data_IF_560959921264
#
_entry.id   IF_560959921264
#
_cell.length_a   1.000
_cell.length_b   1.000
_cell.length_c   1.000
_cell.angle_alpha   90.00
_cell.angle_beta   90.00
_cell.angle_gamma   90.00
#
_symmetry.space_group_name_H-M   'P 1'
#
loop_
_entity.id
_entity.type
_entity.pdbx_description
1 polymer ?
#
# COMPACT_ATOMS: atom_id res chain seq x y z
N UNK A 1 7.55 -7.48 22.68
CA UNK A 1 6.36 -7.54 22.79
C UNK A 1 5.77 -6.30 22.31
N UNK A 2 5.56 -5.77 20.89
CA UNK A 2 5.01 -4.57 20.49
C UNK A 2 3.32 -4.85 20.57
N UNK A 3 2.81 -4.15 21.40
CA UNK A 3 1.54 -4.04 21.55
C UNK A 3 1.27 -3.84 20.36
N UNK A 4 -0.47 -4.44 19.42
CA UNK A 4 -1.00 -4.01 18.31
C UNK A 4 -1.56 -2.50 18.99
N UNK A 5 -0.78 -1.75 18.99
CA UNK A 5 -1.38 0.25 19.61
C UNK A 5 -2.54 0.48 18.35
N UNK A 6 -2.21 0.18 17.10
CA UNK A 6 -2.96 0.27 16.29
C UNK A 6 -4.71 0.36 16.29
N UNK A 7 -4.85 -0.75 17.12
CA UNK A 7 -6.43 -0.57 17.67
C UNK A 7 -6.98 0.58 18.31
N UNK A 8 -5.80 0.25 19.63
CA UNK A 8 -6.60 1.80 20.54
C UNK A 8 -6.24 3.21 19.52
N UNK A 9 -5.43 3.16 18.98
CA UNK A 9 -5.29 4.49 18.30
C UNK A 9 -6.66 5.10 17.07
N UNK A 10 -6.84 4.08 16.45
CA UNK A 10 -8.46 4.08 15.54
C UNK A 10 -9.20 4.72 16.23
N UNK A 11 -9.42 3.70 17.68
CA UNK A 11 -10.69 4.11 18.86
C UNK A 11 -10.35 5.75 19.12
N UNK A 12 -9.16 6.11 19.60
CA UNK A 12 -8.68 7.31 19.92
C UNK A 12 -9.06 8.16 19.12
N UNK A 13 -8.59 8.11 17.71
CA UNK A 13 -8.58 9.20 16.63
C UNK A 13 -10.14 9.55 16.20
N UNK A 14 -11.06 8.29 16.09
CA UNK A 14 -12.40 8.11 16.06
C UNK A 14 -13.01 9.07 16.95
N UNK A 15 -13.13 8.56 18.29
CA UNK A 15 -13.81 9.53 19.65
C UNK A 15 -12.94 11.27 19.84
N UNK A 16 -11.87 11.21 19.42
CA UNK A 16 -11.53 12.77 18.93
C UNK A 16 -12.15 13.41 18.21
N UNK A 17 -12.46 12.82 16.96
CA UNK A 17 -13.12 13.30 15.47
C UNK A 17 -15.11 13.38 16.06
N UNK A 18 -15.25 12.57 16.98
CA UNK A 18 -16.55 12.52 17.27
C UNK A 18 -16.60 13.81 18.66
N UNK A 19 -15.90 13.89 18.59
CA UNK A 19 -15.92 14.95 20.02
C UNK A 19 -15.61 16.55 19.19
N UNK A 20 -15.15 16.85 18.24
CA UNK A 20 -14.54 17.72 17.75
C UNK A 20 -15.21 18.33 16.82
N UNK A 21 -15.80 17.35 15.86
CA UNK A 21 -16.56 17.77 14.58
C UNK A 21 -18.51 16.92 14.55
N UNK A 22 -18.39 15.89 15.41
CA UNK A 22 -19.90 15.19 15.52
C UNK A 22 -19.90 13.88 15.02
N UNK A 23 -21.03 13.44 14.80
CA UNK A 23 -21.31 11.76 13.99
C UNK A 23 -22.53 12.29 12.92
N UNK A 24 -22.78 13.57 12.20
CA UNK A 24 -23.70 14.07 11.03
C UNK A 24 -23.52 13.32 9.79
N UNK A 25 -24.24 12.97 8.90
CA UNK A 25 -24.02 12.47 7.97
C UNK A 25 -22.47 13.23 6.91
N UNK A 26 -22.48 14.55 7.50
CA UNK A 26 -21.59 15.29 6.61
C UNK A 26 -20.50 15.23 7.34
N UNK A 27 -20.02 14.93 8.19
CA UNK A 27 -18.57 14.74 9.09
C UNK A 27 -18.22 13.36 8.46
N UNK A 28 -19.29 12.09 8.88
CA UNK A 28 -19.00 10.90 8.43
C UNK A 28 -18.58 10.54 6.66
N UNK A 29 -18.73 11.90 5.79
CA UNK A 29 -18.88 11.87 4.40
C UNK A 29 -17.21 12.38 4.63
N UNK A 30 -16.73 13.76 5.10
CA UNK A 30 -15.61 14.20 5.47
C UNK A 30 -14.46 12.95 5.74
N UNK A 31 -14.51 12.27 6.55
CA UNK A 31 -13.71 10.95 7.29
C UNK A 31 -13.44 10.10 5.98
N UNK A 32 -14.73 10.00 5.17
CA UNK A 32 -14.72 8.91 3.91
C UNK A 32 -13.70 9.53 3.16
N UNK A 33 -13.77 11.17 2.57
CA UNK A 33 -13.42 11.84 1.74
C UNK A 33 -11.40 12.06 2.57
N UNK A 34 -11.43 11.93 3.25
CA UNK A 34 -10.04 12.08 3.67
C UNK A 34 -9.00 10.58 3.14
N UNK A 35 -9.63 9.65 2.88
CA UNK A 35 -8.91 8.64 2.66
C UNK A 35 -8.76 8.75 0.97
N UNK A 36 -9.34 9.52 0.02
CA UNK A 36 -9.21 10.18 -1.02
C UNK A 36 -7.47 11.20 -0.74
N UNK A 37 -7.40 11.86 0.22
CA UNK A 37 -6.70 12.62 0.35
C UNK A 37 -5.48 12.16 0.47
N UNK A 38 -5.40 11.04 1.51
CA UNK A 38 -4.01 10.36 2.03
C UNK A 38 -3.53 9.42 0.47
N UNK A 39 -4.57 9.24 -0.26
CA UNK A 39 -3.91 8.23 -1.37
C UNK A 39 -3.35 9.19 -2.12
N UNK A 40 -4.11 10.24 -2.56
CA UNK A 40 -3.24 11.65 -3.35
C UNK A 40 -1.40 11.68 -2.28
N UNK A 41 -1.45 11.71 -1.40
CA UNK A 41 -0.34 11.98 -1.23
C UNK A 41 0.77 11.20 -1.18
N UNK A 42 0.06 9.75 -0.94
CA UNK A 42 1.07 8.37 -1.45
C UNK A 42 1.90 8.54 -2.58
N UNK A 43 0.56 8.99 -3.40
CA UNK A 43 0.75 9.16 -5.20
C UNK A 43 1.95 10.10 -5.37
N UNK A 44 1.84 11.29 -4.35
CA UNK A 44 2.52 12.46 -4.70
C UNK A 44 4.42 12.08 -4.08
N UNK A 45 4.16 11.23 -2.58
CA UNK A 45 5.57 10.90 -2.23
C UNK A 45 6.30 9.94 -3.35
N UNK A 46 5.64 8.96 -4.10
CA UNK A 46 6.03 7.88 -5.19
C UNK A 46 6.33 8.93 -6.44
N UNK A 47 5.74 9.87 -6.87
CA UNK A 47 6.03 10.51 -7.97
C UNK A 47 7.62 11.36 -7.34
N UNK A 48 7.76 12.05 -6.32
CA UNK A 48 8.61 12.75 -5.56
C UNK A 48 10.01 11.78 -5.11
N UNK A 49 9.72 10.76 -4.94
CA UNK A 49 10.93 9.45 -5.15
C UNK A 49 11.31 9.18 -6.13
N UNK A 50 10.24 9.04 -7.28
CA UNK A 50 11.07 9.05 -8.36
C UNK A 50 11.56 10.36 -9.55
N UNK A 51 11.75 11.38 -8.47
CA UNK A 51 12.30 12.55 -9.15
C UNK A 51 11.57 13.26 -10.17
N UNK A 52 9.84 12.88 -10.69
CA UNK A 52 9.46 13.26 -11.74
C UNK A 52 9.23 14.84 -11.56
N UNK A 53 9.39 15.47 -10.24
CA UNK A 53 9.04 17.12 -10.84
C UNK A 53 10.39 17.41 -10.85
N UNK A 54 10.76 18.01 -12.03
CA UNK A 54 11.78 18.32 -12.39
C UNK A 54 12.35 19.64 -11.70
N UNK A 55 11.56 20.19 -11.35
CA UNK A 55 12.24 21.53 -10.68
C UNK A 55 12.50 20.64 -9.15
N UNK A 56 11.82 19.96 -8.34
CA UNK A 56 12.43 19.18 -7.12
C UNK A 56 13.68 18.18 -7.22
N UNK A 57 13.64 17.77 -8.25
CA UNK A 57 14.50 16.68 -8.09
C UNK A 57 14.17 15.64 -7.33
N UNK A 58 14.39 14.60 -6.55
CA UNK A 58 14.49 13.24 -5.69
C UNK A 58 14.10 14.28 -4.50
N UNK A 59 12.89 14.12 -3.52
CA UNK A 59 12.68 14.55 -2.32
C UNK A 59 12.53 13.58 -1.56
N UNK A 60 11.85 12.45 -2.11
CA UNK A 60 11.22 11.18 -0.83
C UNK A 60 12.05 9.83 -0.89
N UNK A 61 12.09 9.56 -0.30
CA UNK A 61 12.36 7.91 -0.03
C UNK A 61 11.52 6.60 0.26
N UNK A 62 11.98 5.33 0.21
CA UNK A 62 10.66 4.27 0.25
C UNK A 62 10.19 4.30 1.35
N UNK A 63 10.80 4.90 2.33
CA UNK A 63 10.26 4.61 3.72
C UNK A 63 9.00 5.60 3.68
N UNK A 64 9.19 6.86 3.24
CA UNK A 64 8.43 8.04 2.53
C UNK A 64 6.77 7.69 2.49
N UNK A 65 7.29 6.82 1.18
CA UNK A 65 6.22 6.30 0.38
C UNK A 65 5.34 5.02 1.36
N UNK A 66 6.12 4.41 1.81
CA UNK A 66 5.81 3.75 3.13
C UNK A 66 4.93 4.34 3.93
N UNK A 67 4.86 5.08 4.82
CA UNK A 67 4.79 6.19 5.70
C UNK A 67 3.15 6.71 4.86
N UNK A 68 3.29 7.48 3.56
CA UNK A 68 1.95 7.87 2.99
C UNK A 68 1.24 6.48 3.10
N UNK A 69 1.01 5.85 2.63
CA UNK A 69 0.18 4.41 2.54
C UNK A 69 -0.12 3.45 3.56
N UNK A 70 0.72 4.07 5.00
CA UNK A 70 0.07 3.52 6.31
C UNK A 70 -0.81 4.52 6.71
N UNK A 71 -0.74 5.53 6.18
CA UNK A 71 -1.60 6.78 6.74
C UNK A 71 -2.93 6.78 5.96
N UNK A 72 -2.74 6.26 4.61
CA UNK A 72 -4.23 5.61 3.73
C UNK A 72 -4.86 4.56 4.81
N UNK A 73 -4.14 3.69 5.04
CA UNK A 73 -4.70 2.58 5.50
C UNK A 73 -5.08 2.91 7.03
N UNK A 74 -4.05 3.22 7.98
CA UNK A 74 -4.92 4.27 9.23
C UNK A 74 -6.41 4.62 8.93
N UNK A 75 -6.40 5.79 8.00
CA UNK A 75 -7.45 6.69 7.53
C UNK A 75 -8.95 5.79 7.45
N UNK A 76 -8.64 4.65 6.97
CA UNK A 76 -9.41 3.95 5.93
C UNK A 76 -10.08 2.80 7.63
N UNK A 77 -9.76 2.21 8.66
CA UNK A 77 -9.63 2.09 9.06
C UNK A 77 -10.27 3.15 10.43
N UNK A 78 -10.17 4.07 10.39
CA UNK A 78 -11.20 5.06 11.03
C UNK A 78 -11.93 5.58 10.87
N UNK A 79 -11.90 5.26 9.11
CA UNK A 79 -13.30 5.70 8.15
C UNK A 79 -14.48 4.43 9.05
N UNK A 80 -14.29 3.10 9.07
CA UNK A 80 -14.77 2.21 9.10
C UNK A 80 -15.77 2.15 10.53
N UNK A 81 -14.10 2.53 11.37
CA UNK A 81 -15.30 2.29 12.63
C UNK A 81 -15.96 3.48 12.88
N UNK A 82 -16.11 5.13 12.38
CA UNK A 82 -16.76 6.01 12.18
C UNK A 82 -18.24 5.83 11.78
N UNK A 83 -18.07 4.52 11.24
CA UNK A 83 -19.61 3.74 10.59
C UNK A 83 -20.04 2.79 11.42
N UNK A 84 -19.59 2.66 12.44
CA UNK A 84 -20.06 1.95 13.80
C UNK A 84 -19.45 0.52 13.57
N UNK A 85 -18.59 0.38 12.84
CA UNK A 85 -18.59 -0.96 12.51
C UNK A 85 -17.40 -1.26 12.96
N UNK A 86 -16.55 -2.56 13.20
CA UNK A 86 -15.74 -3.16 13.69
C UNK A 86 -14.09 -3.38 12.74
N UNK A 87 -13.04 -2.12 12.70
CA UNK A 87 -12.05 -1.97 11.63
C UNK A 87 -11.14 -3.33 11.71
N UNK A 88 -11.50 -3.83 12.93
CA UNK A 88 -10.82 -5.20 12.81
C UNK A 88 -10.93 -6.61 12.10
N UNK A 89 -12.37 -6.85 12.18
CA UNK A 89 -13.27 -7.52 11.92
C UNK A 89 -13.00 -7.41 10.16
N UNK A 90 -13.30 -5.98 9.90
CA UNK A 90 -13.93 -5.29 8.53
C UNK A 90 -12.27 -6.07 7.58
N UNK A 91 -11.19 -5.77 8.38
CA UNK A 91 -9.87 -5.73 7.19
C UNK A 91 -9.61 -6.98 7.59
N UNK A 92 -9.86 -8.04 8.06
CA UNK A 92 -9.21 -9.96 8.52
C UNK A 92 -10.53 -10.37 7.40
N UNK A 93 -11.84 -9.89 7.49
CA UNK A 93 -12.75 -10.01 6.41
C UNK A 93 -12.03 -9.91 5.03
N UNK A 94 -11.62 -8.88 4.42
CA UNK A 94 -11.02 -8.13 2.99
C UNK A 94 -9.60 -9.42 3.17
N UNK A 95 -8.88 -9.77 4.13
CA UNK A 95 -7.72 -10.52 3.83
C UNK A 95 -8.08 -11.98 3.57
N UNK A 96 -9.31 -12.18 3.76
CA UNK A 96 -9.45 -13.55 3.57
C UNK A 96 -10.33 -13.72 2.38
N UNK A 97 -11.01 -12.91 1.48
CA UNK A 97 -11.84 -12.67 0.98
C UNK A 97 -10.59 -12.66 -0.52
N UNK A 98 -9.58 -11.95 -0.20
CA UNK A 98 -8.16 -12.19 -0.87
C UNK A 98 -7.42 -13.01 -1.22
N UNK A 99 -7.35 -14.46 0.39
CA UNK A 99 -6.89 -15.32 0.25
C UNK A 99 -7.36 -16.19 -0.46
N UNK A 100 -8.50 -16.32 -1.00
CA UNK A 100 -9.33 -17.25 -1.02
C UNK A 100 -9.09 -17.04 -2.74
N UNK A 101 -8.77 -16.19 -3.37
CA UNK A 101 -8.42 -15.80 -5.02
C UNK A 101 -6.87 -16.47 -4.92
N UNK A 102 -6.25 -16.69 -4.28
CA UNK A 102 -5.24 -17.71 -4.70
C UNK A 102 -5.01 -18.78 -4.94
N UNK A 103 -4.44 -19.23 -5.97
CA UNK A 103 -4.49 -20.88 -6.23
C UNK A 103 -3.38 -21.39 -4.74
N UNK A 104 -4.56 -22.79 -4.60
CA UNK A 104 -3.81 -23.32 -3.63
C UNK A 104 -2.53 -24.11 -4.56
N UNK A 105 -1.44 -23.97 -3.24
CA UNK A 105 -0.16 -24.51 -3.76
C UNK A 105 -0.41 -25.69 -4.48
N UNK A 106 0.57 -26.70 -5.69
CA UNK A 106 0.29 -27.55 -6.01
C UNK A 106 0.23 -28.90 -5.41
N UNK A 107 -0.34 -29.43 -4.90
CA UNK A 107 0.27 -30.70 -3.70
C UNK A 107 1.64 -31.55 -4.48
N UNK A 108 2.59 -31.57 -4.04
CA UNK A 108 4.10 -32.13 -4.39
C UNK A 108 3.36 -33.31 -4.77
N UNK A 109 3.47 -33.73 -5.76
CA UNK A 109 2.83 -35.22 -6.62
C UNK A 109 3.58 -35.98 -5.75
N UNK A 110 3.55 -37.34 -4.93
CA UNK A 110 4.50 -38.46 -4.68
C UNK A 110 6.00 -38.49 -5.22
N UNK A 111 6.56 -38.48 -4.77
CA UNK A 111 8.10 -38.63 -5.82
C UNK A 111 7.96 -40.31 -6.10
N UNK A 112 8.20 -39.87 -7.59
CA UNK A 112 8.13 -41.20 -8.63
C UNK A 112 9.70 -41.89 -7.95
N UNK A 113 9.63 -43.26 -7.70
CA UNK A 113 11.32 -43.41 -7.20
C UNK A 113 11.78 -43.70 -8.01
N UNK A 114 11.71 -43.52 -9.72
CA UNK A 114 12.42 -43.94 -10.57
C UNK A 114 13.58 -42.83 -11.01
N UNK A 115 13.60 -41.89 -10.81
CA UNK A 115 14.70 -40.64 -10.75
C UNK A 115 15.83 -41.01 -10.58
N UNK A 116 16.94 -41.21 -11.21
CA UNK A 116 18.25 -41.30 -11.05
C UNK A 116 18.85 -39.82 -10.65
N UNK A 117 19.45 -39.88 -9.78
CA UNK A 117 20.03 -38.53 -9.32
C UNK A 117 21.08 -37.96 -10.21
N UNK A 118 21.77 -37.45 -11.78
CA UNK A 118 22.45 -36.85 -12.61
C UNK A 118 23.92 -36.41 -11.83
N UNK A 119 24.79 -36.83 -11.82
CA UNK A 119 26.24 -37.01 -11.29
C UNK A 119 27.16 -35.39 -11.43
N UNK A 120 27.62 -34.93 -10.96
CA UNK A 120 28.51 -33.97 -10.72
C UNK A 120 29.01 -33.88 -12.70
N UNK A 121 28.88 -32.27 -12.53
CA UNK A 121 30.39 -31.84 -13.69
C UNK A 121 29.87 -29.89 -13.80
N UNK A 122 30.10 -29.33 -13.69
CA UNK A 122 31.60 -28.08 -13.73
C UNK A 122 30.58 -27.04 -14.43
N UNK A 123 30.38 -25.81 -13.58
CA UNK A 123 30.01 -24.44 -13.69
C UNK A 123 30.75 -24.11 -15.36
N UNK A 124 30.09 -23.42 -16.22
CA UNK A 124 30.83 -21.75 -16.17
C UNK A 124 30.01 -20.95 -16.52
N UNK A 125 30.52 -19.20 -16.32
CA UNK A 125 29.54 -18.70 -16.91
C UNK A 125 28.46 -17.33 -16.12
N UNK A 126 28.69 -16.18 -15.51
CA UNK A 126 27.70 -15.47 -15.33
C UNK A 126 27.59 -14.51 -16.48
N UNK A 127 25.99 -14.65 -16.84
CA UNK A 127 25.67 -13.45 -17.90
C UNK A 127 25.26 -12.60 -17.28
N UNK A 128 25.20 -11.21 -16.78
CA UNK A 128 24.41 -10.31 -16.21
C UNK A 128 23.28 -9.98 -16.48
N UNK A 129 22.05 -10.26 -15.63
CA UNK A 129 20.80 -10.09 -16.30
C UNK A 129 19.88 -8.57 -15.74
N UNK A 130 19.88 -8.47 -17.62
CA UNK A 130 19.10 -7.56 -18.04
C UNK A 130 17.81 -7.63 -17.91
N UNK A 131 17.53 -7.03 -16.49
CA UNK A 131 15.83 -6.78 -16.47
C UNK A 131 15.27 -5.59 -16.92
N UNK A 132 14.16 -5.91 -18.06
CA UNK A 132 13.75 -4.42 -18.69
C UNK A 132 13.60 -3.52 -17.55
N UNK A 133 14.01 -2.38 -17.74
CA UNK A 133 13.01 -1.11 -16.51
C UNK A 133 11.84 -1.23 -17.54
N UNK A 134 10.62 -1.58 -16.97
CA UNK A 134 9.77 -0.39 -17.54
C UNK A 134 9.26 0.56 -17.41
N UNK A 135 9.62 1.44 -18.72
CA UNK A 135 9.48 3.05 -17.79
C UNK A 135 7.56 3.16 -18.02
N UNK A 136 7.67 3.33 -16.34
CA UNK A 136 5.89 4.07 -16.84
C UNK A 136 5.61 5.26 -17.64
N UNK A 137 4.68 5.82 -17.89
CA UNK A 137 4.38 6.70 -18.28
C UNK A 137 4.16 7.69 -18.05
N UNK A 138 5.18 9.05 -18.36
CA UNK A 138 5.62 10.01 -17.86
C UNK A 138 3.80 10.72 -17.85
N UNK A 139 3.24 10.76 -16.72
CA UNK A 139 2.37 12.13 -16.61
C UNK A 139 3.00 13.60 -16.57
N UNK A 140 2.73 14.11 -18.15
CA UNK A 140 3.80 15.45 -18.51
C UNK A 140 2.29 16.01 -18.25
N UNK A 141 2.65 16.88 -17.10
CA UNK A 141 1.73 18.34 -16.73
C UNK A 141 1.89 19.49 -17.92
N UNK A 142 1.43 19.88 -18.49
CA UNK A 142 1.68 21.21 -18.81
C UNK A 142 2.32 22.59 -18.13
N UNK A 143 2.99 23.29 -18.62
CA UNK A 143 4.12 24.14 -18.14
C UNK A 143 2.73 25.00 -17.60
N UNK A 144 2.97 25.50 -15.87
CA UNK A 144 2.25 26.38 -15.38
C UNK A 144 2.35 27.86 -16.17
N UNK A 145 1.68 28.21 -17.06
CA UNK A 145 1.97 29.65 -17.62
C UNK A 145 2.14 30.63 -16.78
N UNK A 146 3.53 31.32 -17.02
CA UNK A 146 4.05 32.72 -16.77
C UNK A 146 3.34 33.70 -17.12
N UNK A 147 1.93 34.25 -16.31
CA UNK A 147 1.81 35.57 -16.65
C UNK A 147 0.91 36.29 -17.40
N UNK A 148 -0.29 36.82 -17.65
CA UNK A 148 -0.24 37.88 -16.46
C UNK A 148 -2.09 38.46 -15.89
#
# INVERSE_FOLDING_TARGET
MVEDDIWPAVDAAREWLDQSNGTLPLELTCRILKVTEEAGEAVQAWIDLLGQNPRKGVTHTREDVAAELADVAFTALVAIASLGLDPQAALAACATKVRARFPLAPHPAPADPATPIPGEATAPGSEPSTVPVVSAPSIAWPPVGSGV
#
